data_IF_260861055282
#
_entry.id   IF_260861055282
#
_cell.length_a   1.000
_cell.length_b   1.000
_cell.length_c   1.000
_cell.angle_alpha   90.00
_cell.angle_beta   90.00
_cell.angle_gamma   90.00
#
_symmetry.space_group_name_H-M   'P 1'
#
loop_
_entity.id
_entity.type
_entity.pdbx_description
1 polymer ?
#
# COMPACT_ATOMS: atom_id res chain seq x y z
N UNK A 1 -21.22 -12.36 -5.20
CA UNK A 1 -20.15 -12.22 -6.51
C UNK A 1 -18.91 -11.30 -5.99
N UNK A 2 -17.51 -11.65 -5.48
CA UNK A 2 -16.29 -11.08 -4.76
C UNK A 2 -16.58 -9.71 -5.23
N UNK A 3 -16.12 -8.56 -3.84
CA UNK A 3 -15.77 -6.57 -4.69
C UNK A 3 -14.35 -6.99 -5.49
N UNK A 4 -14.05 -6.82 -7.07
CA UNK A 4 -12.80 -6.60 -7.95
C UNK A 4 -12.37 -5.88 -6.64
N UNK A 5 -10.74 -6.80 -6.40
CA UNK A 5 -9.82 -6.27 -5.84
C UNK A 5 -8.39 -5.53 -7.07
N UNK A 6 -9.13 -4.28 -7.02
CA UNK A 6 -7.35 -3.53 -8.02
C UNK A 6 -6.17 -3.89 -7.79
N UNK A 7 -5.78 -4.27 -8.85
CA UNK A 7 -3.89 -4.52 -8.34
C UNK A 7 -3.31 -3.26 -9.35
N UNK A 8 -1.95 -3.22 -9.04
CA UNK A 8 -0.68 -1.99 -8.92
C UNK A 8 0.42 -1.92 -8.19
N UNK A 9 1.36 -1.99 -9.14
CA UNK A 9 2.55 -1.87 -8.20
C UNK A 9 3.49 -0.58 -9.38
N UNK A 10 4.04 0.40 -8.25
CA UNK A 10 4.98 1.64 -8.38
C UNK A 10 5.97 0.84 -8.13
N UNK A 11 7.02 1.10 -9.14
CA UNK A 11 8.45 0.22 -8.73
C UNK A 11 9.46 1.14 -9.98
N UNK A 12 10.51 1.38 -9.19
CA UNK A 12 11.53 1.95 -9.43
C UNK A 12 11.67 3.78 -10.28
N UNK A 13 10.31 4.11 -9.69
CA UNK A 13 10.12 5.89 -10.57
C UNK A 13 10.12 6.91 -9.33
N UNK A 14 10.24 8.17 -9.92
CA UNK A 14 10.17 9.12 -9.19
C UNK A 14 9.04 9.86 -8.80
N UNK A 15 8.86 9.92 -7.75
CA UNK A 15 6.77 10.55 -7.04
C UNK A 15 7.85 11.79 -6.48
N UNK A 16 7.43 12.67 -7.21
CA UNK A 16 8.15 14.29 -6.62
C UNK A 16 6.80 14.96 -5.96
N UNK A 17 6.68 16.08 -5.40
CA UNK A 17 6.16 17.01 -4.64
C UNK A 17 3.99 16.90 -4.76
N UNK A 18 3.35 17.35 -3.96
CA UNK A 18 1.83 17.54 -4.45
C UNK A 18 1.43 16.40 -3.93
N UNK A 19 2.09 14.88 -3.51
CA UNK A 19 1.06 14.09 -3.15
C UNK A 19 0.78 13.63 -1.43
N UNK A 20 -0.08 12.81 -0.50
CA UNK A 20 -0.09 12.87 0.27
C UNK A 20 0.44 11.59 0.66
N UNK A 21 2.33 12.17 0.87
CA UNK A 21 3.02 10.66 1.03
C UNK A 21 2.09 10.16 2.93
N UNK A 22 1.58 10.41 3.41
CA UNK A 22 0.84 10.08 5.04
C UNK A 22 -0.13 9.06 4.40
N UNK A 23 -1.15 9.26 3.65
CA UNK A 23 -1.98 8.15 3.02
C UNK A 23 -2.35 8.11 1.48
N UNK A 24 -1.05 7.71 0.54
CA UNK A 24 -0.85 7.67 -0.98
C UNK A 24 -2.26 7.13 -1.44
N UNK A 25 -2.42 6.00 -0.23
CA UNK A 25 -3.79 5.66 -0.84
C UNK A 25 -5.07 5.39 -0.46
N UNK A 26 -6.31 5.98 -1.66
CA UNK A 26 -7.68 6.11 -0.92
C UNK A 26 -8.67 4.75 -0.80
N UNK A 27 -9.68 5.00 -0.63
CA UNK A 27 -10.82 4.31 -0.35
C UNK A 27 -11.32 3.72 -1.43
N UNK A 28 -11.92 2.69 -1.61
CA UNK A 28 -12.30 2.33 -3.15
C UNK A 28 -13.10 2.79 -3.80
N UNK A 29 -13.59 3.77 -4.88
CA UNK A 29 -14.40 4.35 -5.15
C UNK A 29 -16.04 4.20 -5.57
N UNK A 30 -15.90 2.75 -5.70
CA UNK A 30 -17.79 2.49 -5.82
C UNK A 30 -18.31 2.06 -4.64
N UNK A 31 -17.34 1.21 -4.40
CA UNK A 31 -17.67 0.39 -3.07
C UNK A 31 -17.37 1.09 -1.51
N UNK A 32 -17.01 2.36 -1.69
CA UNK A 32 -16.33 3.04 -0.30
C UNK A 32 -15.41 1.86 0.58
N UNK A 33 -15.13 0.57 -0.16
CA UNK A 33 -14.27 -0.01 0.98
C UNK A 33 -12.82 -0.21 1.77
N UNK A 34 -12.42 0.80 2.97
CA UNK A 34 -11.58 1.51 3.28
C UNK A 34 -10.24 0.76 2.73
N UNK A 35 -9.23 1.73 2.23
CA UNK A 35 -7.94 1.59 2.20
C UNK A 35 -7.54 0.52 3.16
N UNK A 36 -7.22 -0.97 3.12
CA UNK A 36 -6.20 -1.76 4.02
C UNK A 36 -5.35 -2.06 3.66
N UNK A 37 -3.73 -1.68 3.75
CA UNK A 37 -2.48 -2.38 3.66
C UNK A 37 -2.11 -3.40 4.25
N UNK A 38 -1.27 -4.63 3.91
CA UNK A 38 -0.99 -5.65 4.49
C UNK A 38 0.27 -6.02 4.85
N UNK A 39 0.57 -5.12 5.63
CA UNK A 39 1.84 -5.38 6.33
C UNK A 39 2.80 -6.68 7.05
N UNK A 40 1.97 -7.48 6.28
CA UNK A 40 2.10 -9.33 6.64
C UNK A 40 2.98 -9.23 8.22
N UNK A 41 3.13 -10.54 8.77
CA UNK A 41 4.23 -10.67 9.94
C UNK A 41 5.74 -11.01 9.73
N UNK A 42 6.75 -10.89 10.46
CA UNK A 42 8.03 -11.42 10.45
C UNK A 42 7.58 -12.77 10.97
N UNK A 43 8.77 -13.84 10.16
CA UNK A 43 9.26 -15.30 10.75
C UNK A 43 10.16 -15.09 11.82
N UNK A 44 10.77 -16.32 11.73
CA UNK A 44 11.54 -16.98 12.72
C UNK A 44 12.87 -16.44 12.07
N UNK A 45 13.08 -16.03 10.67
CA UNK A 45 14.60 -15.82 10.00
C UNK A 45 14.06 -14.50 10.02
N UNK A 46 13.32 -13.70 10.23
CA UNK A 46 12.98 -12.32 10.36
C UNK A 46 12.46 -11.80 8.63
N UNK A 47 11.98 -12.87 7.84
CA UNK A 47 11.57 -12.18 6.77
C UNK A 47 10.22 -12.15 6.62
N UNK A 48 9.84 -10.81 6.16
CA UNK A 48 8.33 -10.44 6.11
C UNK A 48 7.54 -11.29 5.06
N UNK A 49 6.48 -12.14 6.22
CA UNK A 49 5.59 -13.01 5.01
C UNK A 49 3.96 -12.75 5.06
N UNK A 50 3.64 -12.17 4.00
CA UNK A 50 2.15 -12.10 3.51
C UNK A 50 1.51 -12.79 2.45
N UNK A 51 0.62 -13.24 2.69
CA UNK A 51 0.11 -13.36 0.69
C UNK A 51 -0.61 -11.80 0.24
N UNK A 52 0.10 -11.52 -0.71
CA UNK A 52 0.00 -10.74 -1.74
C UNK A 52 -1.34 -10.51 -2.40
N UNK A 53 -1.79 -11.71 -2.57
CA UNK A 53 -3.32 -11.76 -3.25
C UNK A 53 -4.77 -12.21 -2.21
N UNK A 54 -4.32 -11.75 -0.87
CA UNK A 54 -5.09 -11.76 0.11
C UNK A 54 -6.27 -11.08 -0.37
N UNK A 55 -7.59 -11.18 -0.45
CA UNK A 55 -8.63 -10.29 -0.47
C UNK A 55 -9.18 -9.30 0.25
N UNK A 56 -9.00 -10.03 1.48
CA UNK A 56 -9.21 -9.01 2.76
C UNK A 56 -8.72 -7.98 2.80
N UNK A 57 -7.12 -7.46 1.96
CA UNK A 57 -6.72 -6.42 1.70
C UNK A 57 -6.61 -6.16 0.61
N UNK A 58 -6.18 -4.14 0.28
CA UNK A 58 -6.01 -3.96 -0.88
C UNK A 58 -4.31 -4.24 -1.54
N UNK A 59 -4.19 -4.34 -2.95
CA UNK A 59 -3.32 -5.16 -3.86
C UNK A 59 -2.76 -3.78 -4.47
N UNK A 60 -2.18 -2.82 -3.79
CA UNK A 60 -1.28 -1.84 -4.14
C UNK A 60 -0.04 -1.56 -3.32
N UNK A 61 0.88 -1.55 -4.09
CA UNK A 61 2.23 -1.45 -3.98
C UNK A 61 3.31 -0.54 -4.01
N UNK A 62 4.00 -0.59 -3.32
CA UNK A 62 5.68 0.61 -3.81
C UNK A 62 6.72 -0.42 -3.52
N UNK A 63 7.71 -0.38 -4.54
CA UNK A 63 9.36 -0.70 -4.33
C UNK A 63 9.94 0.01 -5.30
N UNK A 64 11.34 0.55 -4.25
CA UNK A 64 12.00 1.48 -4.79
C UNK A 64 12.22 2.95 -5.29
N UNK A 65 11.14 3.04 -5.16
CA UNK A 65 10.57 4.94 -5.29
C UNK A 65 11.64 5.42 -4.77
N UNK A 66 11.77 6.63 -5.40
CA UNK A 66 12.54 8.01 -5.28
C UNK A 66 12.04 9.49 -5.44
N UNK A 67 12.26 10.27 -4.66
CA UNK A 67 11.70 11.92 -4.66
C UNK A 67 11.47 12.24 -3.42
N UNK A 68 10.91 13.28 -3.58
CA UNK A 68 10.03 14.14 -2.19
C UNK A 68 8.71 12.95 -1.38
N UNK A 69 7.79 12.74 -2.77
CA UNK A 69 6.86 11.79 -2.52
C UNK A 69 6.97 10.26 -2.29
N UNK A 70 8.18 9.54 -2.29
CA UNK A 70 8.15 8.62 -1.65
C UNK A 70 8.90 8.02 -0.77
N UNK A 71 8.78 9.14 0.17
CA UNK A 71 9.20 9.20 1.69
C UNK A 71 7.87 8.40 2.45
N UNK A 72 8.27 7.15 2.96
CA UNK A 72 6.86 6.44 4.13
C UNK A 72 6.82 7.11 5.14
N UNK A 73 6.16 8.46 5.81
CA UNK A 73 5.88 8.87 6.66
C UNK A 73 4.55 7.87 7.03
N UNK A 74 5.18 7.42 8.36
CA UNK A 74 4.05 6.74 9.15
C UNK A 74 3.28 8.03 9.95
N UNK A 75 1.38 7.74 9.79
CA UNK A 75 0.69 8.74 10.34
C UNK A 75 0.95 8.51 11.81
N UNK A 76 1.11 9.29 12.23
CA UNK A 76 1.35 9.03 13.81
C UNK A 76 0.04 8.30 14.66
N UNK A 77 0.31 7.42 15.37
CA UNK A 77 -1.40 6.59 16.14
C UNK A 77 -2.01 7.78 16.67
N UNK A 78 -2.99 8.24 16.27
CA UNK A 78 -3.70 8.83 17.60
C UNK A 78 -4.60 8.26 18.28
#
# INVERSE_FOLDING_TARGET
MPIPTGQVVIRDSAINEGFNTAKPWADAVISNRPFAGNTGSVDDNDEIQRNLNDTNYNRMWEYNNRGVGSKVVAEAKK
#
